data_IF_522763419972
#
_entry.id   IF_522763419972
#
_cell.length_a   1.000
_cell.length_b   1.000
_cell.length_c   1.000
_cell.angle_alpha   90.00
_cell.angle_beta   90.00
_cell.angle_gamma   90.00
#
_symmetry.space_group_name_H-M   'P 1'
#
loop_
_entity.id
_entity.type
_entity.pdbx_description
1 polymer ?
#
# COMPACT_ATOMS: atom_id res chain seq x y z
N UNK A 1 0.36 -19.77 10.57
CA UNK A 1 -0.22 -18.60 10.74
C UNK A 1 -1.23 -18.01 9.76
N UNK A 2 -2.29 -18.24 10.16
CA UNK A 2 -3.60 -17.02 9.03
C UNK A 2 -3.59 -16.00 9.33
N UNK A 3 -3.21 -15.14 8.42
CA UNK A 3 -3.17 -13.76 8.34
C UNK A 3 -4.98 -13.35 7.60
N UNK A 4 -5.96 -12.86 8.36
CA UNK A 4 -7.34 -12.42 7.91
C UNK A 4 -7.17 -10.63 7.85
N UNK A 5 -6.84 -9.89 6.56
CA UNK A 5 -7.41 -8.66 6.15
C UNK A 5 -8.88 -8.60 5.91
N UNK A 6 -9.26 -7.74 6.09
CA UNK A 6 -10.43 -7.02 5.68
C UNK A 6 -10.21 -6.30 4.37
N UNK A 7 -9.35 -5.82 4.19
CA UNK A 7 -9.16 -4.58 2.95
C UNK A 7 -7.81 -5.13 2.25
N UNK A 8 -7.64 -5.71 0.94
CA UNK A 8 -6.58 -5.31 0.17
C UNK A 8 -6.53 -4.43 -1.02
N UNK A 9 -5.36 -4.18 -0.93
CA UNK A 9 -5.05 -2.45 -1.61
C UNK A 9 -4.00 -3.70 -3.21
N UNK A 10 -4.50 -3.57 -4.16
CA UNK A 10 -3.47 -4.14 -5.91
C UNK A 10 -2.50 -3.01 -5.88
N UNK A 11 -1.48 -2.70 -6.01
CA UNK A 11 -0.80 -1.66 -6.54
C UNK A 11 -0.41 -0.07 -5.26
N UNK A 12 0.91 -0.19 -4.71
CA UNK A 12 1.09 0.96 -3.97
C UNK A 12 1.44 2.78 -4.34
N UNK A 13 0.94 2.58 -5.15
CA UNK A 13 0.82 4.04 -6.37
C UNK A 13 -0.05 4.89 -5.90
N UNK A 14 -0.20 5.88 -5.88
CA UNK A 14 -0.49 7.24 -5.46
C UNK A 14 -2.45 6.62 -4.84
N UNK A 15 -3.39 6.33 -5.71
CA UNK A 15 -4.15 5.71 -5.48
C UNK A 15 -4.69 4.86 -4.27
N UNK A 16 -3.53 3.48 -4.00
CA UNK A 16 -3.63 2.59 -3.27
C UNK A 16 -2.84 3.08 -2.23
N UNK A 17 -2.08 4.11 -2.41
CA UNK A 17 -1.41 5.01 -1.20
C UNK A 17 -2.56 5.87 -0.14
N UNK A 18 -3.16 6.76 -0.92
CA UNK A 18 -4.21 7.40 -0.37
C UNK A 18 -5.45 6.23 0.22
N UNK A 19 -5.92 5.51 -0.82
CA UNK A 19 -6.77 4.69 0.35
C UNK A 19 -6.11 3.58 1.34
N UNK A 20 -5.25 2.85 1.44
CA UNK A 20 -4.74 2.54 2.33
C UNK A 20 -4.32 3.26 3.99
N UNK A 21 -3.91 4.59 3.69
CA UNK A 21 -3.87 5.48 4.49
C UNK A 21 -5.26 5.80 5.34
N UNK A 22 -6.29 6.15 4.27
CA UNK A 22 -7.54 6.12 5.00
C UNK A 22 -7.90 4.94 5.42
N UNK A 23 -7.81 4.15 4.86
CA UNK A 23 -8.66 2.98 5.40
C UNK A 23 -7.56 2.50 7.35
N UNK A 24 -6.74 3.17 6.85
CA UNK A 24 -6.08 2.63 8.39
C UNK A 24 -6.53 3.99 9.34
N UNK A 25 -6.03 4.99 9.27
CA UNK A 25 -6.20 6.07 9.79
C UNK A 25 -8.00 6.94 10.37
N UNK A 26 -8.40 6.37 9.00
CA UNK A 26 -10.55 7.00 9.38
C UNK A 26 -11.06 6.13 9.83
N UNK A 27 -10.33 4.63 9.52
CA UNK A 27 -11.71 3.42 9.49
C UNK A 27 -11.05 2.61 11.11
N UNK A 28 -9.63 3.19 11.39
CA UNK A 28 -8.84 2.31 12.39
C UNK A 28 -9.04 0.51 12.07
N UNK A 29 -8.64 0.31 11.08
CA UNK A 29 -8.62 -1.22 10.43
C UNK A 29 -7.63 -1.71 9.77
N UNK A 30 -7.19 -2.79 9.66
CA UNK A 30 -5.70 -3.23 9.26
C UNK A 30 -6.02 -3.63 7.72
N UNK A 31 -5.50 -3.04 6.71
CA UNK A 31 -5.36 -3.26 5.03
C UNK A 31 -4.04 -3.90 4.73
N UNK A 32 -3.85 -4.83 4.30
CA UNK A 32 -3.13 -5.51 3.32
C UNK A 32 -2.33 -4.75 1.75
N UNK A 33 -1.38 -3.74 2.05
CA UNK A 33 -1.12 -3.50 0.20
C UNK A 33 0.07 -4.30 -0.45
N UNK A 34 -0.08 -4.24 -1.73
CA UNK A 34 0.48 -5.62 -2.45
C UNK A 34 1.14 -4.78 -3.63
N UNK A 35 2.04 -4.57 -3.81
CA UNK A 35 3.33 -4.62 -5.28
C UNK A 35 3.92 -5.24 -5.57
N UNK A 36 4.04 -5.78 -7.19
CA UNK A 36 4.43 -6.37 -7.85
C UNK A 36 6.25 -5.81 -7.68
N UNK A 37 6.27 -4.23 -8.05
CA UNK A 37 7.76 -3.81 -7.82
C UNK A 37 8.11 -4.07 -7.32
N UNK A 38 9.69 -4.04 -7.34
CA UNK A 38 10.71 -4.24 -6.02
C UNK A 38 10.87 -2.95 -5.17
N UNK A 39 9.86 -1.38 -5.57
CA UNK A 39 9.92 -0.66 -4.71
C UNK A 39 8.21 -0.28 -4.66
N UNK A 40 8.16 0.65 -3.42
CA UNK A 40 6.36 1.49 -3.52
C UNK A 40 6.72 2.26 -3.88
N UNK A 41 5.02 3.20 -3.95
CA UNK A 41 5.32 4.16 -4.80
C UNK A 41 5.01 4.35 -6.08
N UNK A 42 4.76 3.40 -6.69
CA UNK A 42 4.47 3.20 -8.27
C UNK A 42 5.00 4.22 -8.93
N UNK A 43 4.41 5.01 -10.07
CA UNK A 43 5.08 5.71 -10.99
C UNK A 43 6.19 6.94 -10.38
N UNK A 44 6.15 6.81 -8.94
CA UNK A 44 6.30 8.09 -8.02
C UNK A 44 7.61 7.45 -7.54
N UNK A 45 8.28 6.92 -7.37
CA UNK A 45 9.15 5.96 -7.10
C UNK A 45 10.57 6.78 -7.88
N UNK A 46 11.40 7.16 -6.76
CA UNK A 46 12.98 7.62 -6.64
C UNK A 46 13.31 7.26 -6.07
N UNK A 47 14.76 6.47 -6.09
CA UNK A 47 15.82 6.39 -5.13
C UNK A 47 17.15 6.80 -5.46
N UNK A 48 18.42 7.31 -4.72
CA UNK A 48 19.06 7.71 -4.66
C UNK A 48 20.30 7.04 -5.59
N UNK A 49 21.34 7.85 -6.98
CA UNK A 49 21.94 6.87 -7.49
C UNK A 49 23.28 6.60 -7.08
N UNK A 50 23.73 5.50 -7.01
CA UNK A 50 24.56 5.00 -6.54
C UNK A 50 26.02 5.21 -6.72
#
# INVERSE_FOLDING_TARGET
MSYSYRYIIVGSGFFGAVLAERIANELNQDVLVLEKRNHTGGNCHSEIEP
#
